data_IF_121475835874
#
_entry.id   IF_121475835874
#
_cell.length_a   1.000
_cell.length_b   1.000
_cell.length_c   1.000
_cell.angle_alpha   90.00
_cell.angle_beta   90.00
_cell.angle_gamma   90.00
#
_symmetry.space_group_name_H-M   'P 1'
#
loop_
_entity.id
_entity.type
_entity.pdbx_description
1 polymer ?
#
# COMPACT_ATOMS: atom_id res chain seq x y z
N UNK A 1 1.39 22.13 -2.03
CA UNK A 1 2.49 20.99 -3.44
C UNK A 1 1.88 20.42 -4.43
N UNK A 2 2.74 20.61 -5.64
CA UNK A 2 1.91 20.05 -6.78
C UNK A 2 1.77 18.73 -6.54
N UNK A 3 0.25 17.98 -6.49
CA UNK A 3 0.37 16.92 -6.23
C UNK A 3 -0.14 16.26 -7.38
N UNK A 4 0.52 16.72 -8.71
CA UNK A 4 0.24 16.00 -9.84
C UNK A 4 1.81 15.48 -10.49
N UNK A 5 2.94 14.92 -9.49
CA UNK A 5 3.48 14.17 -9.85
C UNK A 5 3.54 13.05 -8.34
N UNK A 6 3.20 12.57 -8.42
CA UNK A 6 3.03 11.00 -7.79
C UNK A 6 2.56 9.55 -8.51
N UNK A 7 3.80 9.31 -8.82
CA UNK A 7 3.57 7.76 -9.44
C UNK A 7 3.91 6.57 -8.64
N UNK A 8 3.76 5.68 -9.17
CA UNK A 8 3.59 4.40 -8.49
C UNK A 8 5.37 3.94 -8.24
N UNK A 9 5.82 3.54 -7.48
CA UNK A 9 6.76 3.51 -6.43
C UNK A 9 7.49 4.67 -6.04
N UNK A 10 7.35 5.85 -5.91
CA UNK A 10 7.15 6.70 -4.97
C UNK A 10 7.43 6.81 -3.50
N UNK A 11 7.59 6.82 -2.94
CA UNK A 11 8.04 6.70 -1.39
C UNK A 11 7.80 8.22 -0.78
N UNK A 12 6.48 8.16 -0.26
CA UNK A 12 5.42 9.37 0.55
C UNK A 12 5.52 9.50 2.05
N UNK A 13 5.35 10.47 2.75
CA UNK A 13 4.55 10.54 3.70
C UNK A 13 3.22 10.74 3.68
N UNK A 14 2.56 10.31 4.23
CA UNK A 14 1.07 10.07 4.41
C UNK A 14 0.69 10.20 5.76
N UNK A 15 -0.53 11.07 6.11
CA UNK A 15 -0.91 11.10 7.37
C UNK A 15 -1.67 9.95 7.73
N UNK A 16 -1.73 9.29 8.81
CA UNK A 16 -2.65 7.74 8.88
C UNK A 16 -4.21 8.12 9.28
N UNK A 17 -4.79 7.30 8.19
CA UNK A 17 -6.71 7.70 7.90
C UNK A 17 -7.30 7.79 9.66
N UNK A 18 -6.80 7.01 10.34
CA UNK A 18 -7.97 7.16 11.52
C UNK A 18 -6.98 6.89 13.05
N UNK A 19 -5.52 7.57 12.92
CA UNK A 19 -5.16 8.44 14.00
C UNK A 19 -4.16 9.69 13.70
N UNK A 20 -4.80 10.82 14.58
CA UNK A 20 -4.54 11.67 14.68
C UNK A 20 -3.14 12.09 14.93
N UNK A 21 -3.05 13.25 14.30
CA UNK A 21 -1.00 13.57 14.36
C UNK A 21 -0.30 12.22 14.02
N UNK A 22 -0.78 11.33 13.66
CA UNK A 22 0.40 10.12 13.24
C UNK A 22 0.51 10.44 11.96
N UNK A 23 1.43 9.75 11.68
CA UNK A 23 2.10 9.47 9.66
C UNK A 23 2.71 8.45 9.65
N UNK A 24 2.64 8.26 8.30
CA UNK A 24 2.93 6.71 7.43
C UNK A 24 3.94 6.71 6.99
N UNK A 25 5.31 6.07 6.73
CA UNK A 25 6.47 6.51 5.56
C UNK A 25 5.96 5.04 4.52
N UNK A 26 5.30 5.43 3.55
CA UNK A 26 5.04 3.99 2.45
C UNK A 26 5.10 4.24 1.18
N UNK A 27 5.66 3.09 0.12
CA UNK A 27 5.10 3.18 -1.33
C UNK A 27 4.23 3.36 -1.75
N UNK A 28 3.74 4.46 -2.86
CA UNK A 28 2.39 4.16 -3.79
C UNK A 28 2.79 3.04 -4.32
N UNK A 29 1.77 1.54 -3.75
CA UNK A 29 1.50 0.37 -4.88
C UNK A 29 0.65 0.08 -5.17
N UNK A 30 -0.79 1.45 -5.46
CA UNK A 30 -1.56 1.51 -6.53
C UNK A 30 -1.78 3.17 -6.76
N UNK A 31 -2.83 3.15 -7.40
CA UNK A 31 -3.21 4.81 -8.02
C UNK A 31 -4.37 3.98 -8.67
N UNK A 32 -5.11 5.92 -8.43
CA UNK A 32 -6.80 5.71 -8.74
C UNK A 32 -6.95 4.71 -10.19
N UNK A 33 -8.06 4.12 -10.27
CA UNK A 33 -8.16 3.30 -11.19
C UNK A 33 -7.68 1.39 -11.30
N UNK A 34 -6.41 1.88 -10.38
CA UNK A 34 -5.94 0.39 -10.30
C UNK A 34 -7.22 -0.80 -9.70
N UNK A 35 -6.87 -1.48 -9.83
CA UNK A 35 -7.31 -2.79 -9.32
C UNK A 35 -6.08 -3.60 -7.96
N UNK A 36 -6.08 -3.52 -6.47
CA UNK A 36 -5.41 -4.00 -5.78
C UNK A 36 -6.05 -5.02 -4.88
N UNK A 37 -4.99 -5.99 -5.16
CA UNK A 37 -5.43 -7.34 -4.34
C UNK A 37 -4.11 -8.15 -3.59
N UNK A 38 -4.09 -8.78 -2.55
CA UNK A 38 -3.33 -9.35 -2.04
C UNK A 38 -3.58 -10.85 -2.07
N UNK A 39 -2.53 -11.50 -2.91
CA UNK A 39 -2.70 -13.08 -2.95
C UNK A 39 -1.84 -14.01 -2.68
N UNK A 40 -1.82 -14.92 -1.39
CA UNK A 40 -0.38 -15.54 -0.70
C UNK A 40 0.91 -14.46 -0.51
N UNK A 41 0.39 -13.41 0.18
CA UNK A 41 1.19 -12.27 0.46
C UNK A 41 2.07 -11.34 -0.29
N UNK A 42 1.17 -11.86 -1.52
CA UNK A 42 2.18 -10.67 -2.56
C UNK A 42 1.00 -10.02 -3.28
N UNK A 43 1.53 -8.88 -3.55
CA UNK A 43 0.54 -7.72 -3.82
C UNK A 43 0.23 -7.86 -5.13
N UNK A 44 -0.50 -8.40 -5.66
CA UNK A 44 -1.13 -7.75 -7.22
C UNK A 44 -2.18 -6.65 -7.71
N UNK A 45 -1.77 -5.90 -8.51
CA UNK A 45 -1.73 -4.72 -9.37
C UNK A 45 -2.46 -5.09 -10.37
N UNK A 46 -3.74 -5.11 -10.76
CA UNK A 46 -4.26 -5.22 -12.16
C UNK A 46 -3.94 -6.51 -13.02
N UNK A 47 -3.87 -7.73 -12.07
CA UNK A 47 -3.81 -8.96 -11.86
C UNK A 47 -2.02 -9.06 -12.31
N UNK A 48 -1.14 -8.21 -12.08
CA UNK A 48 0.20 -8.23 -12.19
C UNK A 48 0.70 -8.39 -11.01
N UNK A 49 1.84 -9.30 -10.58
CA UNK A 49 2.12 -9.48 -8.99
C UNK A 49 3.32 -8.18 -9.06
N UNK A 50 3.54 -7.59 -8.13
CA UNK A 50 4.29 -6.69 -7.72
C UNK A 50 5.95 -7.46 -8.57
N UNK A 51 6.38 -6.23 -8.69
CA UNK A 51 8.37 -6.57 -9.04
C UNK A 51 8.71 -5.20 -8.42
N UNK A 52 9.60 -5.64 -7.23
CA UNK A 52 10.58 -4.72 -6.57
C UNK A 52 11.71 -4.03 -7.39
N UNK A 53 11.26 -3.99 -8.67
CA UNK A 53 12.89 -3.36 -9.33
C UNK A 53 12.99 -2.18 -8.67
N UNK A 54 14.16 -1.70 -8.45
CA UNK A 54 14.70 -0.54 -7.54
C UNK A 54 14.48 -0.24 -6.10
N UNK A 55 13.68 -1.22 -5.25
CA UNK A 55 14.02 -1.57 -3.60
C UNK A 55 13.85 -2.92 -3.49
N UNK A 56 13.93 -3.03 -1.92
CA UNK A 56 13.80 -4.35 -1.44
C UNK A 56 12.63 -4.27 -0.75
N UNK A 57 11.94 -5.43 -0.72
CA UNK A 57 11.21 -5.70 0.15
C UNK A 57 11.67 -7.21 1.78
N UNK A 58 11.05 -6.72 2.53
CA UNK A 58 11.48 -7.24 4.02
C UNK A 58 9.81 -7.88 4.30
N UNK A 59 10.23 -9.25 4.75
CA UNK A 59 9.70 -10.09 5.39
C UNK A 59 9.87 -10.70 6.51
N UNK A 60 9.49 -10.47 7.65
CA UNK A 60 10.39 -11.31 8.73
C UNK A 60 9.08 -12.51 9.31
N UNK A 61 7.94 -12.41 9.13
CA UNK A 61 7.08 -13.69 8.92
C UNK A 61 7.31 -15.09 7.82
N UNK A 62 7.88 -15.89 8.77
CA UNK A 62 8.17 -16.87 8.05
C UNK A 62 6.51 -18.09 8.10
N UNK A 63 5.85 -17.51 8.33
CA UNK A 63 4.47 -18.34 8.25
C UNK A 63 3.66 -18.48 6.72
N UNK A 64 2.96 -19.37 6.25
CA UNK A 64 2.25 -19.66 5.17
C UNK A 64 1.15 -18.80 5.08
N UNK A 65 0.66 -18.49 4.18
CA UNK A 65 -0.54 -17.28 4.01
C UNK A 65 -1.91 -18.07 4.58
N UNK A 66 -2.25 -17.01 5.73
CA UNK A 66 -3.88 -17.32 5.86
C UNK A 66 -5.19 -17.05 5.32
N UNK A 67 -6.46 -17.76 5.00
CA UNK A 67 -7.30 -17.37 4.45
C UNK A 67 -7.71 -15.97 4.56
N UNK A 68 -8.06 -14.92 3.57
CA UNK A 68 -8.85 -13.76 3.68
C UNK A 68 -9.47 -13.41 4.73
N UNK A 69 -10.28 -14.56 5.16
CA UNK A 69 -11.34 -14.45 6.68
C UNK A 69 -10.76 -14.57 7.54
N UNK A 70 -9.44 -14.74 7.90
CA UNK A 70 -8.36 -14.64 8.48
C UNK A 70 -7.55 -13.71 8.59
N UNK A 71 -6.81 -13.00 7.83
CA UNK A 71 -5.46 -11.91 7.16
C UNK A 71 -6.27 -11.52 6.50
N UNK A 72 -6.72 -10.17 5.91
CA UNK A 72 -6.52 -9.34 4.82
C UNK A 72 -5.07 -8.70 3.91
N UNK A 73 -4.48 -9.10 4.97
CA UNK A 73 -2.85 -8.62 4.62
C UNK A 73 -2.24 -9.97 4.02
N UNK A 74 -2.61 -11.32 4.33
CA UNK A 74 -2.16 -12.52 3.24
C UNK A 74 -3.08 -12.40 2.14
N UNK A 75 -4.42 -12.20 2.30
CA UNK A 75 -5.10 -13.08 1.41
C UNK A 75 -6.47 -11.61 1.30
N UNK A 76 -6.52 -11.05 0.29
CA UNK A 76 -7.74 -10.04 0.39
C UNK A 76 -8.67 -10.33 -1.01
N UNK A 77 -9.69 -9.79 -0.69
CA UNK A 77 -10.53 -9.57 -1.95
C UNK A 77 -9.90 -8.24 -2.88
N UNK A 78 -10.70 -8.77 -4.22
CA UNK A 78 -9.74 -7.61 -5.62
C UNK A 78 -10.82 -6.20 -4.87
N UNK A 79 -9.74 -4.71 -4.56
CA UNK A 79 -10.15 -3.69 -4.68
C UNK A 79 -10.25 -2.82 -5.33
N UNK A 80 -11.10 -1.91 -6.15
CA UNK A 80 -11.00 -1.20 -7.62
C UNK A 80 -10.42 -0.01 -6.19
N UNK A 81 -9.36 1.15 -6.63
CA UNK A 81 -9.21 2.48 -6.23
C UNK A 81 -10.36 3.21 -7.24
N UNK A 82 -10.84 4.10 -6.45
CA UNK A 82 -11.75 5.33 -6.64
C UNK A 82 -10.88 6.35 -7.56
N UNK A 83 -11.43 7.40 -7.81
CA UNK A 83 -10.83 8.47 -7.99
C UNK A 83 -10.05 8.96 -7.01
N UNK A 84 -8.85 9.62 -7.01
CA UNK A 84 -7.87 10.30 -5.66
C UNK A 84 -7.76 9.40 -4.96
N UNK A 85 -7.98 7.83 -5.32
CA UNK A 85 -7.34 7.11 -3.73
C UNK A 85 -6.17 6.39 -4.14
N UNK A 86 -5.20 6.04 -2.96
CA UNK A 86 -4.18 5.58 -3.26
C UNK A 86 -3.87 4.52 -2.31
N UNK A 87 -3.16 3.50 -2.77
CA UNK A 87 -3.31 2.21 -1.82
C UNK A 87 -1.43 2.16 -1.52
N UNK A 88 -1.10 2.40 -0.18
CA UNK A 88 0.31 2.13 0.12
C UNK A 88 0.77 1.23 0.52
N UNK A 89 1.84 0.75 0.28
CA UNK A 89 2.44 -0.43 1.26
C UNK A 89 3.69 0.04 1.64
N UNK A 90 3.77 -0.41 2.79
CA UNK A 90 5.92 -0.14 3.46
C UNK A 90 6.24 -1.60 2.99
N UNK A 91 8.17 -1.02 3.08
CA UNK A 91 8.74 -2.06 2.49
C UNK A 91 8.76 -2.98 3.35
N UNK A 92 9.09 -2.79 4.76
CA UNK A 92 8.96 -4.07 5.51
C UNK A 92 7.54 -4.44 5.40
N UNK A 93 7.41 -5.93 5.17
CA UNK A 93 5.28 -5.98 4.71
C UNK A 93 5.26 -6.40 6.44
N UNK A 94 5.95 -6.92 7.20
CA UNK A 94 5.11 -7.26 8.71
C UNK A 94 5.34 -6.41 9.76
N UNK A 95 6.26 -5.15 9.78
CA UNK A 95 6.36 -4.71 10.91
C UNK A 95 6.01 -2.84 10.80
N UNK A 96 5.09 -2.77 9.77
CA UNK A 96 4.63 -1.29 9.61
C UNK A 96 2.85 -1.48 9.59
N UNK A 97 2.21 -0.22 9.80
CA UNK A 97 0.84 -0.28 9.14
C UNK A 97 1.22 0.47 7.90
N UNK A 98 -0.15 0.06 7.38
CA UNK A 98 0.40 0.93 5.77
C UNK A 98 -1.32 0.05 5.37
N UNK A 99 -1.63 0.35 4.01
CA UNK A 99 -3.21 0.17 3.35
C UNK A 99 -3.45 -1.04 3.51
N UNK A 100 -3.07 -2.08 3.86
CA UNK A 100 -3.93 -3.32 4.07
C UNK A 100 -4.37 -3.68 5.52
N UNK A 101 -4.00 -2.59 6.44
CA UNK A 101 -4.68 -2.16 7.86
C UNK A 101 -5.61 -1.57 7.72
N UNK A 102 -5.75 0.13 7.31
CA UNK A 102 -7.01 1.18 7.64
C UNK A 102 -7.33 1.38 5.49
N UNK A 103 -7.26 0.81 4.62
CA UNK A 103 -7.00 0.73 3.50
C UNK A 103 -7.04 1.72 2.39
N UNK A 104 -7.43 2.24 1.52
CA UNK A 104 -6.85 3.09 0.92
C UNK A 104 -7.01 4.36 1.29
N UNK A 105 -6.32 5.67 0.91
CA UNK A 105 -6.16 7.06 1.13
C UNK A 105 -6.33 7.70 0.15
N UNK A 106 -7.26 8.97 0.37
CA UNK A 106 -7.04 10.21 -0.59
C UNK A 106 -5.95 10.33 -0.45
N UNK A 107 -5.96 11.41 -1.78
CA UNK A 107 -4.28 11.89 -2.25
C UNK A 107 -4.00 13.47 -1.06
N UNK A 108 -5.50 14.35 -0.51
CA UNK A 108 -5.01 15.11 0.03
C UNK A 108 -4.49 14.59 1.73
N UNK A 109 -4.12 13.32 2.10
CA UNK A 109 -3.48 12.66 3.35
C UNK A 109 -2.11 12.59 2.80
N UNK A 110 -1.76 12.61 1.23
CA UNK A 110 -0.28 12.38 0.99
C UNK A 110 0.40 13.71 1.66
N UNK A 111 1.09 13.90 2.09
CA UNK A 111 1.44 15.14 2.69
C UNK A 111 2.62 15.37 2.54
N UNK A 112 3.66 14.87 0.87
CA UNK A 112 4.74 14.73 0.40
C UNK A 112 5.56 14.07 -0.15
N UNK A 113 6.48 13.27 -1.43
CA UNK A 113 7.42 12.50 -1.90
C UNK A 113 8.32 12.83 -0.78
N UNK A 114 8.91 11.88 -0.56
CA UNK A 114 10.56 11.86 -0.13
C UNK A 114 11.59 11.88 -1.26
N UNK A 115 12.93 12.30 -1.41
CA UNK A 115 13.83 12.62 -2.69
C UNK A 115 14.28 11.60 -2.71
#
# INVERSE_FOLDING_TARGET
MNRSNLYLGDLVLAKHPTQEGKVVFSRISGKPGDVVQMKNKILYRNDNPENPDGFTLQFEDKRGPFPSSFSGRDNSEPLVLKDRDYFLLCDNRDSCSDSRDFGPIPIEYILGKAL
#
